data_IF_069771720702
#
_entry.id   IF_069771720702
#
_cell.length_a   1.000
_cell.length_b   1.000
_cell.length_c   1.000
_cell.angle_alpha   90.00
_cell.angle_beta   90.00
_cell.angle_gamma   90.00
#
_symmetry.space_group_name_H-M   'P 1'
#
loop_
_entity.id
_entity.type
_entity.pdbx_description
1 polymer ?
#
# COMPACT_ATOMS: atom_id res chain seq x y z
N UNK A 1 19.92 -0.29 -37.34
CA UNK A 1 19.14 -1.86 -36.69
C UNK A 1 18.97 -1.18 -35.32
N UNK A 2 17.83 -0.58 -34.99
CA UNK A 2 17.21 -0.01 -33.68
C UNK A 2 16.67 -1.75 -32.93
N UNK A 3 17.81 -2.18 -32.09
CA UNK A 3 16.84 -2.82 -31.13
C UNK A 3 16.14 -2.74 -30.42
N UNK A 4 14.63 -3.11 -30.67
CA UNK A 4 14.01 -2.76 -30.23
C UNK A 4 13.99 -3.35 -28.56
N UNK A 5 13.92 -2.27 -27.65
CA UNK A 5 14.45 -2.75 -25.89
C UNK A 5 12.75 -3.66 -26.14
N UNK A 6 12.86 -4.25 -25.28
CA UNK A 6 11.87 -5.09 -24.65
C UNK A 6 11.25 -4.18 -23.55
N UNK A 7 10.61 -3.50 -23.74
CA UNK A 7 9.91 -2.96 -22.64
C UNK A 7 9.29 -3.77 -21.21
N UNK A 8 10.47 -3.42 -20.56
CA UNK A 8 10.06 -4.37 -19.08
C UNK A 8 8.46 -4.56 -18.18
N UNK A 9 8.20 -5.38 -18.32
CA UNK A 9 6.47 -5.50 -18.52
C UNK A 9 6.05 -5.70 -17.12
N UNK A 10 5.04 -4.92 -16.71
CA UNK A 10 4.68 -5.22 -15.09
C UNK A 10 5.57 -4.02 -14.10
N UNK A 11 4.75 -4.29 -12.79
CA UNK A 11 5.19 -3.23 -11.87
C UNK A 11 5.56 -4.08 -10.69
N UNK A 12 6.73 -3.40 -10.05
CA UNK A 12 7.06 -3.58 -8.77
C UNK A 12 6.28 -2.73 -7.73
N UNK A 13 5.88 -3.79 -6.27
CA UNK A 13 5.05 -2.72 -5.22
C UNK A 13 6.19 -3.00 -4.25
N UNK A 14 6.90 -1.66 -3.86
CA UNK A 14 7.63 -2.02 -2.63
C UNK A 14 6.79 -1.64 -1.41
N UNK A 15 6.85 -2.35 -0.15
CA UNK A 15 6.18 -2.07 1.33
C UNK A 15 6.68 -2.43 2.17
N UNK A 16 6.68 -1.21 3.06
CA UNK A 16 7.61 -0.94 4.71
C UNK A 16 6.34 0.38 5.32
N UNK A 17 6.99 -0.22 6.88
CA UNK A 17 6.30 0.63 7.66
C UNK A 17 7.22 1.29 8.45
N UNK A 18 6.86 2.73 9.12
CA UNK A 18 7.43 3.28 10.10
C UNK A 18 6.73 3.39 11.37
N UNK A 19 6.91 3.16 12.90
CA UNK A 19 6.26 3.11 14.06
C UNK A 19 6.26 2.13 14.44
N UNK A 20 6.07 1.94 15.84
CA UNK A 20 5.85 0.80 16.58
C UNK A 20 4.40 -0.02 16.66
N UNK A 21 3.67 0.99 15.80
CA UNK A 21 2.15 0.18 16.10
C UNK A 21 1.64 0.03 17.54
N UNK A 22 2.18 0.30 18.17
CA UNK A 22 1.62 0.30 20.12
C UNK A 22 1.13 1.65 20.24
N UNK A 23 -0.16 1.44 20.82
CA UNK A 23 -0.74 2.27 21.72
C UNK A 23 0.14 3.66 22.45
N UNK A 24 -0.65 4.80 22.74
CA UNK A 24 0.46 5.96 22.82
C UNK A 24 -0.36 6.49 23.40
N UNK A 25 0.49 7.05 24.41
CA UNK A 25 -0.58 8.01 25.75
C UNK A 25 -0.41 9.29 25.13
N UNK A 26 0.61 9.67 23.89
CA UNK A 26 1.27 11.28 23.58
C UNK A 26 0.56 11.23 22.00
N UNK A 27 -0.19 11.86 21.55
CA UNK A 27 -0.41 12.61 20.96
C UNK A 27 0.62 12.91 19.89
N UNK A 28 0.03 12.85 18.66
CA UNK A 28 1.40 12.52 17.42
C UNK A 28 2.11 11.30 17.15
N UNK A 29 1.87 9.81 17.64
CA UNK A 29 2.37 9.24 17.40
C UNK A 29 2.03 8.49 16.36
N UNK A 30 2.51 8.97 15.31
CA UNK A 30 1.82 8.48 13.85
C UNK A 30 2.52 6.77 13.65
N UNK A 31 2.16 6.11 12.82
CA UNK A 31 2.47 4.65 11.96
C UNK A 31 2.07 4.95 10.89
N UNK A 32 3.03 4.44 10.34
CA UNK A 32 2.99 5.15 8.60
C UNK A 32 3.30 3.28 8.14
N UNK A 33 2.25 3.26 6.88
CA UNK A 33 2.81 2.60 5.88
C UNK A 33 2.89 2.80 4.45
N UNK A 34 3.93 2.50 4.10
CA UNK A 34 3.62 3.49 2.44
C UNK A 34 4.51 1.77 1.23
N UNK A 35 3.54 2.30 0.09
CA UNK A 35 3.70 1.60 -0.70
C UNK A 35 4.04 2.27 -1.85
N UNK A 36 5.57 2.10 -2.32
CA UNK A 36 6.19 2.67 -3.54
C UNK A 36 5.93 1.89 -4.83
N UNK A 37 5.34 2.38 -5.65
CA UNK A 37 5.10 1.72 -7.13
C UNK A 37 5.82 2.01 -8.14
N UNK A 38 6.82 1.10 -8.63
CA UNK A 38 7.53 1.40 -9.59
C UNK A 38 7.04 0.14 -10.62
N UNK A 39 6.84 0.72 -11.92
CA UNK A 39 6.70 -0.04 -13.28
C UNK A 39 8.28 -0.35 -14.02
N UNK A 40 8.54 -1.52 -14.37
CA UNK A 40 9.88 -2.36 -14.77
C UNK A 40 10.59 -0.77 -15.45
N UNK A 41 9.86 -0.47 -16.38
CA UNK A 41 10.67 0.34 -17.16
C UNK A 41 11.70 1.56 -16.00
N UNK A 42 11.01 2.11 -14.88
CA UNK A 42 11.24 3.09 -14.01
C UNK A 42 12.75 2.60 -13.32
N UNK A 43 12.49 1.06 -12.97
CA UNK A 43 13.28 0.11 -11.43
C UNK A 43 14.43 0.62 -11.60
N UNK A 44 15.47 0.49 -12.58
CA UNK A 44 17.19 0.75 -12.62
C UNK A 44 17.39 2.01 -12.38
N UNK A 45 16.29 3.33 -12.96
CA UNK A 45 16.36 4.49 -12.26
C UNK A 45 16.34 4.88 -10.87
N UNK A 46 15.55 3.99 -10.52
CA UNK A 46 15.03 3.70 -8.46
C UNK A 46 16.71 3.46 -7.98
N UNK A 47 16.55 2.61 -8.35
CA UNK A 47 17.77 1.80 -7.62
C UNK A 47 18.89 2.47 -8.10
N UNK A 48 19.13 3.37 -9.02
CA UNK A 48 20.09 4.37 -9.40
C UNK A 48 20.59 5.55 -8.42
N UNK A 49 19.10 6.07 -8.04
CA UNK A 49 18.86 7.55 -7.65
C UNK A 49 19.39 6.80 -6.03
N UNK A 50 18.79 5.57 -5.63
CA UNK A 50 19.01 5.29 -4.68
C UNK A 50 20.89 4.64 -4.36
N UNK A 51 21.09 4.38 -5.21
CA UNK A 51 23.06 3.89 -5.26
C UNK A 51 23.98 5.57 -5.25
N UNK A 52 23.27 6.74 -5.79
CA UNK A 52 23.88 7.88 -5.97
C UNK A 52 23.85 8.68 -4.57
N UNK A 53 22.53 8.30 -3.87
CA UNK A 53 22.18 8.66 -2.18
C UNK A 53 23.75 8.17 -1.66
N UNK A 54 23.77 6.85 -1.88
CA UNK A 54 24.51 5.60 -1.02
C UNK A 54 25.84 5.88 -0.86
N UNK A 55 26.20 6.44 -2.35
CA UNK A 55 27.96 6.96 -2.74
C UNK A 55 27.83 8.70 -2.03
N UNK A 56 27.02 9.50 -2.25
CA UNK A 56 26.96 10.89 -1.51
C UNK A 56 27.38 9.99 0.38
N UNK A 57 26.33 9.48 0.67
CA UNK A 57 27.05 9.06 2.06
C UNK A 57 28.59 8.20 2.92
N UNK A 58 29.04 7.96 1.23
CA UNK A 58 30.05 7.42 1.85
C UNK A 58 29.64 5.79 1.64
N UNK A 59 28.96 5.19 1.78
CA UNK A 59 28.13 3.93 2.05
C UNK A 59 28.32 3.10 1.25
N UNK A 60 28.45 1.59 0.58
CA UNK A 60 28.54 0.48 -0.15
C UNK A 60 27.30 0.07 -0.30
N UNK A 61 26.96 -0.70 -1.89
CA UNK A 61 26.46 -0.91 -2.49
C UNK A 61 24.96 -1.28 -0.83
N UNK A 62 25.64 -2.36 -0.67
CA UNK A 62 24.83 -3.16 0.44
C UNK A 62 25.03 -2.98 1.79
N UNK A 63 25.43 -1.50 1.75
CA UNK A 63 25.28 -1.18 3.19
C UNK A 63 23.41 -0.11 3.07
N UNK A 64 22.72 -0.81 4.00
CA UNK A 64 21.74 0.10 4.44
C UNK A 64 21.93 1.18 5.12
N UNK A 65 21.08 2.20 4.51
CA UNK A 65 20.83 3.56 4.69
C UNK A 65 19.02 4.13 5.29
N UNK A 66 19.51 4.37 6.41
CA UNK A 66 17.75 4.85 7.09
C UNK A 66 17.83 6.48 7.17
N UNK A 67 16.47 7.18 7.66
CA UNK A 67 16.27 8.27 7.79
C UNK A 67 17.03 9.25 8.71
N UNK A 68 17.66 8.52 9.59
CA UNK A 68 18.88 9.03 10.76
C UNK A 68 19.83 9.77 10.15
N UNK A 69 20.91 8.39 8.92
CA UNK A 69 21.73 8.91 8.36
C UNK A 69 21.67 10.00 7.63
N UNK A 70 20.61 10.36 6.85
CA UNK A 70 20.74 11.23 6.11
C UNK A 70 20.18 13.28 6.17
N UNK A 71 20.96 13.99 6.14
CA UNK A 71 20.82 15.21 6.11
C UNK A 71 19.66 15.93 5.55
N UNK A 72 18.82 16.90 5.79
CA UNK A 72 17.51 17.31 5.14
C UNK A 72 17.83 17.80 3.68
N UNK A 73 19.29 18.16 3.40
CA UNK A 73 19.73 18.64 1.90
C UNK A 73 19.69 17.17 1.04
N UNK A 74 20.01 16.18 1.68
CA UNK A 74 20.63 14.83 0.91
C UNK A 74 18.75 14.39 0.84
N UNK A 75 18.06 14.54 1.22
CA UNK A 75 16.62 13.93 1.77
C UNK A 75 15.96 14.71 0.52
N UNK A 76 15.82 16.13 0.42
CA UNK A 76 15.39 16.96 -0.45
C UNK A 76 15.82 16.38 -1.71
N UNK A 77 17.11 16.45 -2.25
CA UNK A 77 17.70 15.86 -3.46
C UNK A 77 17.14 14.63 -3.76
N UNK A 78 17.05 13.52 -3.21
CA UNK A 78 16.74 11.83 -3.47
C UNK A 78 15.71 12.16 -3.71
N UNK A 79 14.20 13.07 -3.21
CA UNK A 79 12.78 13.09 -3.20
C UNK A 79 12.55 13.72 -4.33
N UNK A 80 13.59 14.86 -5.02
CA UNK A 80 13.47 15.89 -6.35
C UNK A 80 13.89 14.99 -7.04
N UNK A 81 14.85 13.41 -7.29
CA UNK A 81 15.16 12.70 -8.18
C UNK A 81 14.23 11.95 -8.41
N UNK A 82 13.65 11.24 -7.26
CA UNK A 82 12.28 10.11 -7.38
C UNK A 82 11.29 10.72 -7.95
N UNK A 83 10.63 11.89 -7.82
CA UNK A 83 9.90 12.91 -8.26
C UNK A 83 9.80 13.05 -9.75
N UNK A 84 11.38 12.66 -10.22
CA UNK A 84 11.40 12.87 -11.68
C UNK A 84 10.70 11.43 -12.60
N UNK A 85 10.55 10.46 -11.27
CA UNK A 85 10.25 9.09 -12.45
C UNK A 85 8.76 8.99 -12.43
N UNK A 86 8.40 7.63 -13.33
CA UNK A 86 7.76 7.19 -13.69
C UNK A 86 7.02 6.17 -12.23
N UNK A 87 7.19 6.63 -11.08
CA UNK A 87 7.11 5.75 -10.00
C UNK A 87 6.11 6.50 -9.06
N UNK A 88 5.11 5.67 -8.27
CA UNK A 88 4.56 6.44 -7.45
C UNK A 88 3.60 6.05 -5.81
N UNK A 89 3.36 6.83 -5.02
CA UNK A 89 3.45 6.37 -3.47
C UNK A 89 2.40 6.59 -2.94
N UNK A 90 1.95 5.97 -2.36
CA UNK A 90 0.75 5.43 -1.13
C UNK A 90 0.86 5.45 0.13
N UNK A 91 0.25 6.01 0.79
CA UNK A 91 0.56 6.18 2.54
C UNK A 91 -0.63 5.69 3.11
N UNK A 92 -0.45 4.92 3.89
CA UNK A 92 -1.84 4.73 5.02
C UNK A 92 -1.47 4.88 6.44
N UNK A 93 -1.89 5.52 7.49
CA UNK A 93 -1.47 5.96 8.67
C UNK A 93 -2.22 6.76 9.29
N UNK A 94 -1.84 5.90 10.63
CA UNK A 94 -2.75 6.02 12.04
C UNK A 94 -1.85 6.62 12.88
N UNK A 95 -2.66 7.66 13.93
CA UNK A 95 -2.24 8.01 14.96
C UNK A 95 -2.42 7.57 16.12
N UNK A 96 -1.66 6.38 16.79
CA UNK A 96 -1.89 5.62 17.80
C UNK A 96 -2.20 6.33 18.88
N UNK A 97 -1.92 8.16 19.70
CA UNK A 97 -1.30 8.93 20.45
C UNK A 97 -3.30 9.33 20.84
N UNK A 98 -4.14 9.05 19.74
CA UNK A 98 -5.39 9.12 20.00
C UNK A 98 -6.24 8.19 19.14
N UNK A 99 -6.13 7.27 19.47
CA UNK A 99 -6.65 5.72 19.47
C UNK A 99 -6.75 5.14 20.35
N UNK A 100 -8.18 4.83 20.97
CA UNK A 100 -8.53 4.04 22.23
C UNK A 100 -8.13 2.96 22.08
N UNK A 101 -7.19 2.02 22.79
CA UNK A 101 -6.78 1.11 23.09
C UNK A 101 -8.23 0.26 22.78
N UNK A 102 -9.27 0.38 23.62
CA UNK A 102 -10.83 -0.88 23.56
C UNK A 102 -11.02 -0.09 22.35
N UNK A 103 -11.38 0.59 21.77
CA UNK A 103 -11.88 0.59 20.07
C UNK A 103 -11.14 -0.58 19.68
N UNK A 104 -9.23 -0.15 19.55
CA UNK A 104 -8.65 -1.10 18.71
C UNK A 104 -9.44 -2.67 19.10
N UNK A 105 -9.52 -3.30 19.93
CA UNK A 105 -9.28 -4.62 20.38
C UNK A 105 -10.92 -5.09 20.13
N UNK A 106 -11.81 -4.34 20.18
CA UNK A 106 -12.99 -3.79 19.62
C UNK A 106 -13.22 -4.49 18.15
N UNK A 107 -12.65 -3.72 17.31
CA UNK A 107 -12.77 -3.92 15.97
C UNK A 107 -11.98 -4.97 15.95
N UNK A 108 -10.84 -6.09 16.27
CA UNK A 108 -10.48 -7.11 16.29
C UNK A 108 -11.81 -8.11 16.38
N UNK A 109 -11.79 -7.95 17.30
CA UNK A 109 -13.55 -9.05 18.17
C UNK A 109 -14.62 -8.96 16.80
N UNK A 110 -15.02 -7.98 16.45
CA UNK A 110 -15.99 -7.46 14.95
C UNK A 110 -15.43 -8.03 13.83
N UNK A 111 -14.19 -8.18 13.47
CA UNK A 111 -13.45 -8.38 12.41
C UNK A 111 -13.80 -10.08 12.90
N UNK A 112 -13.09 -10.94 13.77
CA UNK A 112 -13.15 -12.18 13.82
C UNK A 112 -14.55 -12.75 13.75
N UNK A 113 -15.58 -11.77 14.64
CA UNK A 113 -16.87 -12.51 14.79
C UNK A 113 -17.61 -12.53 13.59
N UNK A 114 -16.67 -11.32 12.30
CA UNK A 114 -17.28 -11.00 10.90
C UNK A 114 -17.49 -12.52 10.17
N UNK A 115 -15.86 -13.02 10.22
CA UNK A 115 -15.09 -14.14 9.54
C UNK A 115 -15.86 -15.31 10.17
N UNK A 116 -15.93 -15.58 11.45
CA UNK A 116 -16.87 -16.39 11.62
C UNK A 116 -17.64 -17.47 11.23
N UNK A 117 -18.57 -15.83 11.29
CA UNK A 117 -20.40 -15.47 10.11
C UNK A 117 -20.28 -16.09 9.16
N UNK A 118 -19.54 -16.26 8.73
CA UNK A 118 -19.56 -17.39 6.96
C UNK A 118 -18.81 -18.40 7.30
N UNK A 119 -18.81 -19.44 8.57
CA UNK A 119 -18.33 -20.74 8.32
C UNK A 119 -19.60 -21.25 8.30
N UNK A 120 -20.80 -21.35 8.70
CA UNK A 120 -21.88 -22.08 8.00
C UNK A 120 -22.13 -22.14 6.84
N UNK A 121 -21.66 -21.39 6.12
CA UNK A 121 -21.95 -21.15 4.58
C UNK A 121 -21.04 -21.59 3.56
N UNK A 122 -20.22 -22.29 4.42
CA UNK A 122 -19.03 -22.90 3.32
C UNK A 122 -19.51 -24.43 3.34
N UNK A 123 -19.48 -25.12 2.03
CA UNK A 123 -19.82 -25.91 1.73
C UNK A 123 -18.92 -27.17 2.09
N UNK A 124 -18.02 -27.27 2.20
CA UNK A 124 -16.79 -28.04 2.28
C UNK A 124 -16.52 -27.89 3.52
N UNK A 125 -15.81 -29.09 4.26
CA UNK A 125 -15.49 -29.18 5.55
C UNK A 125 -13.87 -28.42 5.32
N UNK A 126 -12.87 -28.77 4.05
CA UNK A 126 -11.89 -27.66 3.78
C UNK A 126 -11.98 -25.90 4.04
N UNK A 127 -13.17 -25.85 3.58
CA UNK A 127 -13.65 -24.44 3.86
C UNK A 127 -13.83 -23.61 5.09
N UNK A 128 -14.26 -24.64 6.11
CA UNK A 128 -15.03 -24.34 7.54
C UNK A 128 -13.39 -24.99 8.01
N UNK A 129 -12.25 -25.32 7.86
CA UNK A 129 -11.06 -25.41 8.59
C UNK A 129 -10.67 -24.18 7.99
N UNK A 130 -10.81 -23.90 6.64
CA UNK A 130 -9.85 -22.01 6.40
C UNK A 130 -10.76 -21.06 7.51
N UNK A 131 -11.44 -20.73 7.31
CA UNK A 131 -12.46 -19.99 8.06
C UNK A 131 -11.62 -20.04 9.35
N UNK A 132 -11.57 -21.28 9.74
CA UNK A 132 -11.50 -21.45 11.54
C UNK A 132 -10.18 -20.99 11.98
N UNK A 133 -9.07 -21.56 10.60
CA UNK A 133 -7.79 -21.20 11.39
C UNK A 133 -7.50 -19.80 10.49
N UNK A 134 -8.23 -19.15 9.90
CA UNK A 134 -8.17 -17.65 9.57
C UNK A 134 -8.45 -16.61 10.50
N UNK A 135 -9.98 -16.96 10.76
CA UNK A 135 -10.47 -16.51 12.56
C UNK A 135 -9.48 -16.78 13.80
N UNK A 136 -8.80 -17.58 13.64
CA UNK A 136 -8.55 -17.96 15.32
C UNK A 136 -6.38 -17.23 14.85
N UNK A 137 -6.16 -17.67 13.72
CA UNK A 137 -5.04 -16.41 13.56
C UNK A 137 -5.46 -14.91 13.70
N UNK A 138 -6.41 -14.06 12.97
CA UNK A 138 -6.30 -12.96 13.21
C UNK A 138 -7.01 -12.67 15.06
N UNK A 139 -7.52 -13.63 15.40
CA UNK A 139 -7.92 -13.71 17.15
C UNK A 139 -6.38 -13.49 17.68
N UNK A 140 -5.67 -14.06 17.61
CA UNK A 140 -4.02 -14.21 18.20
C UNK A 140 -3.13 -13.40 17.98
N UNK A 141 -3.43 -12.49 16.94
CA UNK A 141 -2.60 -11.23 16.34
C UNK A 141 -2.70 -10.74 17.91
N UNK A 142 -2.07 -9.95 18.27
CA UNK A 142 -1.28 -8.77 19.35
C UNK A 142 -1.69 -7.42 18.57
N UNK A 143 -2.62 -6.35 19.95
CA UNK A 143 -3.05 -5.03 18.95
C UNK A 143 -2.46 -4.60 17.75
N UNK A 144 -0.83 -4.66 18.45
CA UNK A 144 0.14 -3.94 17.46
C UNK A 144 0.13 -4.32 16.47
N UNK A 145 0.20 -5.67 15.98
CA UNK A 145 0.26 -6.40 14.58
C UNK A 145 -0.65 -6.30 14.23
N UNK A 146 -2.19 -6.40 14.97
CA UNK A 146 -3.58 -6.37 13.90
C UNK A 146 -3.57 -4.90 13.50
N UNK A 147 -2.94 -3.89 14.19
CA UNK A 147 -3.29 -2.28 13.64
C UNK A 147 -2.40 -2.56 12.26
N UNK A 148 -0.84 -2.85 12.79
CA UNK A 148 -0.26 -2.90 11.53
C UNK A 148 -1.09 -3.93 10.59
N UNK A 149 -1.76 -4.64 10.50
CA UNK A 149 -2.23 -5.77 9.09
C UNK A 149 -3.46 -4.48 9.07
N UNK A 150 -4.14 -3.62 9.76
CA UNK A 150 -5.56 -3.32 8.88
C UNK A 150 -4.78 -2.28 8.00
N UNK A 151 -4.04 -1.21 8.13
CA UNK A 151 -2.98 -0.16 7.92
C UNK A 151 -2.78 -0.66 6.66
N UNK A 152 -1.76 -1.77 6.62
CA UNK A 152 -1.11 -2.47 4.98
C UNK A 152 -2.11 -2.95 4.13
N UNK A 153 -3.83 -3.49 4.64
CA UNK A 153 -4.21 -4.22 4.10
C UNK A 153 -4.96 -3.02 3.32
N UNK A 154 -5.16 -1.64 4.16
CA UNK A 154 -5.84 -0.48 3.56
C UNK A 154 -5.04 -0.14 2.01
N UNK A 155 -3.81 0.26 3.00
CA UNK A 155 -2.65 0.39 1.59
C UNK A 155 -2.69 -0.68 0.13
N UNK A 156 -2.67 -1.83 0.33
CA UNK A 156 -2.91 -2.90 -1.04
C UNK A 156 -3.99 -2.49 -1.33
N UNK A 157 -5.13 -2.21 -1.09
CA UNK A 157 -6.18 -1.85 -1.22
C UNK A 157 -6.05 -0.93 -2.31
N UNK A 158 -6.29 0.44 -1.63
CA UNK A 158 -5.51 1.68 -2.26
C UNK A 158 -4.62 1.68 -3.76
N UNK A 159 -3.70 1.01 -3.08
CA UNK A 159 -2.56 0.94 -4.64
C UNK A 159 -3.11 0.19 -5.55
N UNK A 160 -3.95 -0.79 -5.09
CA UNK A 160 -4.37 -1.65 -6.43
C UNK A 160 -5.57 -1.20 -7.19
N UNK A 161 -6.37 -0.04 -6.69
CA UNK A 161 -7.31 0.54 -6.86
C UNK A 161 -6.36 1.47 -8.09
N UNK A 162 -6.04 2.23 -7.25
CA UNK A 162 -4.85 3.94 -8.29
C UNK A 162 -4.14 3.70 -9.45
N UNK A 163 -3.49 2.48 -9.11
CA UNK A 163 -2.21 2.54 -10.04
C UNK A 163 -2.76 1.36 -11.27
N UNK A 164 -3.95 0.93 -10.87
CA UNK A 164 -4.68 0.22 -12.35
C UNK A 164 -5.29 1.56 -13.12
N UNK A 165 -5.82 3.01 -12.02
CA UNK A 165 -6.16 3.75 -13.30
C UNK A 165 -5.36 4.17 -13.75
N UNK A 166 -3.77 4.81 -12.86
CA UNK A 166 -3.03 5.29 -12.97
C UNK A 166 -2.13 5.04 -14.27
N UNK A 167 -1.86 4.16 -14.21
CA UNK A 167 -0.87 3.41 -15.27
C UNK A 167 -1.79 2.83 -17.07
N UNK A 168 -2.73 2.87 -16.58
CA UNK A 168 -3.94 2.12 -17.45
C UNK A 168 -3.62 3.67 -18.63
N UNK A 169 -3.26 4.85 -18.15
CA UNK A 169 -3.60 6.11 -19.51
C UNK A 169 -1.39 6.21 -19.81
N UNK A 170 -0.91 5.88 -19.18
CA UNK A 170 0.53 6.03 -18.85
C UNK A 170 1.58 4.99 -19.46
N UNK A 171 1.36 3.98 -18.89
CA UNK A 171 2.75 2.89 -18.93
C UNK A 171 0.96 1.69 -18.90
N UNK A 172 0.24 1.18 -19.85
CA UNK A 172 -0.49 0.15 -19.80
C UNK A 172 0.08 -1.41 -19.72
N UNK A 173 1.55 -1.61 -20.12
CA UNK A 173 2.08 -3.12 -19.94
C UNK A 173 3.10 -3.08 -18.70
N UNK A 174 2.87 -2.02 -17.66
CA UNK A 174 3.08 -2.10 -16.66
C UNK A 174 1.87 -2.97 -15.57
N UNK A 175 0.61 -2.31 -16.42
CA UNK A 175 -0.15 -3.40 -16.00
C UNK A 175 -0.62 -5.15 -15.75
N UNK A 176 0.53 -5.62 -16.63
CA UNK A 176 0.72 -7.05 -16.83
C UNK A 176 1.13 -8.03 -16.10
N UNK A 177 1.48 -7.47 -14.60
CA UNK A 177 2.04 -7.85 -13.66
C UNK A 177 2.35 -7.19 -12.52
N UNK A 178 2.13 -7.77 -11.38
CA UNK A 178 2.03 -7.01 -9.98
C UNK A 178 2.77 -8.21 -8.66
N UNK A 179 3.81 -7.33 -8.80
CA UNK A 179 5.59 -7.78 -8.09
C UNK A 179 5.44 -7.45 -6.51
N UNK A 180 4.62 -7.69 -5.74
CA UNK A 180 4.60 -7.16 -3.88
C UNK A 180 5.66 -7.46 -3.51
N UNK A 181 6.65 -6.91 -2.84
CA UNK A 181 7.56 -6.64 -2.30
C UNK A 181 7.54 -6.41 -1.09
N UNK A 182 7.41 -7.09 0.14
CA UNK A 182 7.36 -6.04 1.67
C UNK A 182 8.16 -6.37 2.63
N UNK A 183 8.29 -5.61 3.08
CA UNK A 183 9.90 -5.87 4.53
C UNK A 183 9.49 -7.06 4.97
N UNK A 184 10.57 -7.77 5.32
CA UNK A 184 10.40 -8.99 6.67
C UNK A 184 10.11 -8.74 7.95
N UNK A 185 9.10 -9.19 8.95
CA UNK A 185 9.09 -8.44 9.69
C UNK A 185 10.05 -9.21 11.12
N UNK A 186 10.13 -10.19 10.86
CA UNK A 186 10.96 -11.57 11.51
C UNK A 186 10.92 -12.94 11.15
N UNK A 187 11.60 -13.10 10.54
CA UNK A 187 11.89 -14.65 9.65
C UNK A 187 11.34 -16.38 10.82
N UNK A 188 11.68 -15.75 12.09
CA UNK A 188 10.98 -16.81 13.26
C UNK A 188 9.95 -17.16 13.44
N UNK A 189 8.95 -16.12 12.67
CA UNK A 189 7.89 -16.24 13.27
C UNK A 189 6.76 -15.29 12.22
N UNK A 190 6.16 -16.37 11.57
CA UNK A 190 5.53 -15.87 9.89
C UNK A 190 4.33 -15.89 10.30
N UNK A 191 3.55 -15.44 11.52
CA UNK A 191 2.08 -15.73 12.16
C UNK A 191 1.58 -14.25 11.18
N UNK A 192 1.83 -13.10 11.33
CA UNK A 192 1.96 -11.40 10.49
C UNK A 192 1.69 -12.17 9.01
N UNK A 193 2.78 -12.27 8.48
CA UNK A 193 2.80 -12.41 7.12
C UNK A 193 1.76 -13.69 6.58
N UNK A 194 1.84 -14.90 7.03
CA UNK A 194 1.09 -16.10 6.74
C UNK A 194 -0.77 -15.33 6.88
N UNK A 195 -1.06 -14.53 8.10
CA UNK A 195 -2.60 -13.85 8.07
C UNK A 195 -2.41 -12.77 7.30
N UNK A 196 -1.73 -11.82 6.84
CA UNK A 196 -1.68 -10.56 5.62
C UNK A 196 -1.85 -11.60 4.36
N UNK A 197 -1.45 -12.42 4.12
CA UNK A 197 -1.72 -13.23 2.97
C UNK A 197 -2.38 -13.81 2.48
N UNK A 198 -3.28 -14.59 3.51
CA UNK A 198 -4.77 -15.04 3.56
C UNK A 198 -5.77 -14.25 3.72
N UNK A 199 -5.54 -12.96 4.65
CA UNK A 199 -6.97 -12.13 4.62
C UNK A 199 -6.71 -11.14 3.68
N UNK A 200 -5.88 -10.39 3.18
CA UNK A 200 -6.08 -9.69 2.49
C UNK A 200 -6.88 -9.53 1.20
N UNK A 201 -6.43 -10.73 -0.04
CA UNK A 201 -7.64 -10.79 -1.16
C UNK A 201 -9.21 -10.77 -0.70
N UNK A 202 -9.29 -11.75 0.64
CA UNK A 202 -10.98 -11.43 0.95
C UNK A 202 -11.17 -10.25 1.39
N UNK A 203 -10.56 -9.53 2.09
CA UNK A 203 -10.98 -8.10 2.70
C UNK A 203 -11.18 -7.23 1.70
N UNK A 204 -9.84 -7.42 0.72
CA UNK A 204 -10.31 -6.32 -0.46
C UNK A 204 -11.17 -6.61 -1.27
N UNK A 205 -11.95 -8.14 -1.08
CA UNK A 205 -13.04 -8.25 -2.17
C UNK A 205 -14.45 -7.75 -1.51
N UNK A 206 -14.49 -8.19 -0.09
CA UNK A 206 -14.93 -7.66 0.59
C UNK A 206 -15.97 -6.14 0.67
N UNK A 207 -14.25 -5.09 0.47
CA UNK A 207 -14.31 -3.87 0.45
C UNK A 207 -15.03 -3.49 -0.96
N UNK A 208 -14.69 -4.11 -2.04
CA UNK A 208 -15.29 -3.89 -3.16
C UNK A 208 -16.49 -4.07 -3.89
N UNK A 209 -16.92 -5.48 -3.37
CA UNK A 209 -18.38 -5.94 -3.27
C UNK A 209 -19.18 -4.34 -2.54
N UNK A 210 -18.82 -3.44 -1.40
CA UNK A 210 -19.54 -2.35 -1.23
C UNK A 210 -19.31 -1.31 -1.96
N UNK A 211 -18.06 -0.92 -1.86
CA UNK A 211 -17.28 0.13 -2.97
C UNK A 211 -16.96 -0.25 -4.22
N UNK A 212 -17.22 -1.11 -5.27
CA UNK A 212 -16.73 -1.66 -6.95
C UNK A 212 -15.53 -0.47 -7.02
N UNK A 213 -14.29 -1.21 -7.70
CA UNK A 213 -13.11 -0.69 -8.27
C UNK A 213 -14.06 0.46 -9.59
N UNK A 214 -13.20 1.24 -9.84
CA UNK A 214 -13.76 1.97 -10.91
C UNK A 214 -12.89 1.94 -12.03
N UNK A 215 -13.58 1.53 -13.41
CA UNK A 215 -12.55 1.29 -14.65
C UNK A 215 -13.13 2.44 -15.74
N UNK A 216 -12.55 3.93 -16.09
CA UNK A 216 -12.54 4.85 -16.65
C UNK A 216 -12.48 4.19 -17.85
N UNK A 217 -13.52 4.56 -19.48
CA UNK A 217 -13.75 4.01 -20.48
C UNK A 217 -12.55 5.34 -20.93
N UNK A 218 -12.07 4.31 -22.49
CA UNK A 218 -11.06 4.97 -23.04
C UNK A 218 -9.47 5.10 -22.50
N UNK A 219 -9.44 4.28 -21.28
CA UNK A 219 -7.93 4.08 -20.92
C UNK A 219 -7.68 2.75 -21.79
N UNK A 220 -6.71 2.21 -21.26
CA UNK A 220 -6.12 0.95 -21.96
C UNK A 220 -5.75 0.10 -20.84
N UNK A 221 -6.42 -1.01 -20.68
CA UNK A 221 -6.33 -1.64 -19.91
C UNK A 221 -6.33 -3.33 -20.30
N UNK A 222 -6.00 -3.13 -21.84
CA UNK A 222 -5.53 -4.56 -22.22
C UNK A 222 -4.61 -5.48 -21.87
N UNK A 223 -3.45 -5.17 -20.94
CA UNK A 223 -2.83 -5.81 -20.57
C UNK A 223 -3.69 -6.28 -18.90
N UNK A 224 -3.79 -4.94 -18.46
CA UNK A 224 -4.59 -5.70 -17.04
C UNK A 224 -5.62 -6.87 -17.39
N UNK A 225 -7.08 -6.85 -18.72
CA UNK A 225 -7.77 -7.66 -18.52
C UNK A 225 -7.27 -9.20 -18.95
N UNK A 226 -6.10 -9.06 -19.94
CA UNK A 226 -5.49 -10.05 -20.62
C UNK A 226 -5.23 -11.00 -19.10
N UNK A 227 -4.69 -10.61 -18.15
CA UNK A 227 -4.53 -11.45 -16.89
C UNK A 227 -5.08 -11.66 -15.47
N UNK A 228 -6.04 -10.73 -15.55
CA UNK A 228 -6.60 -10.20 -14.00
C UNK A 228 -8.03 -10.28 -14.14
N UNK A 229 -8.69 -9.70 -15.72
CA UNK A 229 -10.29 -10.30 -15.52
C UNK A 229 -10.73 -11.66 -15.10
N UNK A 230 -11.58 -12.14 -14.56
CA UNK A 230 -12.91 -13.19 -14.77
C UNK A 230 -13.43 -13.05 -15.90
N UNK A 231 -12.96 -14.19 -16.81
CA UNK A 231 -14.74 -14.04 -17.59
C UNK A 231 -15.93 -14.16 -16.86
N UNK A 232 -16.85 -13.62 -17.18
CA UNK A 232 -18.22 -13.59 -16.85
C UNK A 232 -18.84 -14.55 -16.10
N UNK A 233 -18.74 -15.93 -16.89
CA UNK A 233 -18.80 -17.33 -16.59
C UNK A 233 -18.15 -18.10 -15.21
N UNK A 234 -16.69 -17.05 -15.21
CA UNK A 234 -15.93 -17.53 -13.95
C UNK A 234 -16.55 -17.36 -12.67
N UNK A 235 -16.99 -16.05 -12.66
CA UNK A 235 -17.79 -15.12 -11.42
C UNK A 235 -18.61 -16.68 -10.78
N UNK A 236 -17.94 -16.46 -9.50
CA UNK A 236 -18.36 -17.82 -8.68
C UNK A 236 -20.36 -17.12 -8.28
N UNK A 237 -21.55 -17.65 -8.18
CA UNK A 237 -22.69 -17.79 -8.30
C UNK A 237 -22.95 -16.87 -6.53
N UNK A 238 -22.07 -17.60 -5.52
CA UNK A 238 -22.00 -16.91 -4.23
C UNK A 238 -21.79 -15.21 -4.12
N UNK A 239 -20.51 -14.54 -5.34
CA UNK A 239 -20.83 -13.84 -5.14
C UNK A 239 -21.96 -12.67 -5.87
N UNK A 240 -22.56 -13.51 -6.91
CA UNK A 240 -23.51 -12.70 -7.27
C UNK A 240 -24.54 -12.33 -6.80
N UNK A 241 -24.93 -13.61 -5.64
CA UNK A 241 -26.04 -13.52 -4.74
C UNK A 241 -25.15 -12.38 -3.43
N UNK A 242 -24.18 -12.36 -2.85
CA UNK A 242 -23.19 -11.62 -2.34
C UNK A 242 -23.88 -9.89 -2.54
N UNK A 243 -23.57 -9.61 -4.00
CA UNK A 243 -23.28 -8.42 -4.48
C UNK A 243 -25.47 -7.80 -4.27
N UNK A 244 -26.09 -9.23 -4.36
CA UNK A 244 -27.52 -8.62 -4.14
C UNK A 244 -27.98 -8.05 -6.10
N UNK A 245 -26.44 -8.22 -7.47
CA UNK A 245 -27.28 -7.46 -8.08
C UNK A 245 -25.76 -8.40 -9.55
N UNK A 246 -26.32 -8.94 -10.69
CA UNK A 246 -25.62 -8.79 -11.41
C UNK A 246 -24.31 -8.28 -11.62
N UNK A 247 -23.28 -9.30 -11.05
CA UNK A 247 -21.68 -8.70 -11.43
C UNK A 247 -21.21 -8.40 -12.81
N UNK A 248 -21.18 -8.09 -13.87
CA UNK A 248 -20.96 -8.03 -15.25
C UNK A 248 -19.32 -8.45 -15.22
N UNK A 249 -18.72 -8.09 -14.50
CA UNK A 249 -17.11 -8.02 -14.83
C UNK A 249 -16.10 -8.33 -13.36
N UNK A 250 -15.17 -9.12 -13.20
CA UNK A 250 -14.74 -9.17 -11.57
C UNK A 250 -13.01 -9.25 -12.12
N UNK A 251 -12.16 -9.34 -11.12
CA UNK A 251 -10.92 -9.17 -10.89
C UNK A 251 -10.47 -10.21 -10.26
N UNK A 252 -9.65 -11.53 -10.72
CA UNK A 252 -8.88 -11.95 -9.79
C UNK A 252 -8.33 -11.40 -9.16
N UNK A 253 -8.56 -10.66 -7.85
CA UNK A 253 -7.39 -10.64 -6.65
C UNK A 253 -6.42 -11.39 -6.05
N UNK A 254 -6.83 -13.31 -6.10
CA UNK A 254 -5.69 -14.03 -6.02
C UNK A 254 -4.40 -13.85 -7.46
N UNK A 255 -4.56 -13.57 -8.37
CA UNK A 255 -3.98 -13.64 -9.15
C UNK A 255 -3.02 -12.35 -9.12
N UNK A 256 -4.36 -11.01 -8.64
CA UNK A 256 -3.24 -9.89 -8.48
C UNK A 256 -2.03 -9.95 -7.33
N UNK A 257 -2.33 -10.74 -6.26
CA UNK A 257 -1.70 -11.27 -5.21
C UNK A 257 -0.95 -11.94 -4.95
N UNK A 258 -0.97 -12.98 -6.47
CA UNK A 258 0.09 -14.03 -6.63
C UNK A 258 1.41 -13.91 -6.23
N UNK A 259 2.20 -12.78 -7.07
CA UNK A 259 3.98 -12.33 -6.59
C UNK A 259 3.57 -11.30 -5.23
N UNK A 260 3.52 -12.08 -4.50
CA UNK A 260 3.79 -11.03 -3.14
C UNK A 260 4.63 -12.07 -2.58
N UNK A 261 5.91 -10.90 -1.93
CA UNK A 261 6.98 -11.79 -1.11
C UNK A 261 7.79 -11.06 -0.13
N UNK A 262 7.68 -11.44 1.09
CA UNK A 262 8.48 -10.59 1.97
C UNK A 262 9.99 -11.14 1.93
N UNK A 263 10.54 -10.01 1.81
CA UNK A 263 11.89 -9.90 1.75
C UNK A 263 12.40 -8.43 2.92
N UNK A 264 14.01 -9.09 2.60
CA UNK A 264 15.21 -8.15 3.46
C UNK A 264 15.22 -6.75 3.01
N UNK A 265 15.02 -6.00 3.73
CA UNK A 265 15.40 -4.65 2.97
C UNK A 265 17.10 -4.18 2.18
N UNK A 266 17.88 -4.84 2.77
CA UNK A 266 19.03 -4.93 2.29
C UNK A 266 19.46 -5.61 0.73
N UNK A 267 18.64 -6.67 0.83
CA UNK A 267 18.48 -7.23 -1.04
C UNK A 267 17.66 -6.72 -1.74
N UNK A 268 17.04 -5.54 -1.39
CA UNK A 268 15.40 -5.57 -2.56
C UNK A 268 15.56 -3.79 -2.23
N UNK A 269 16.12 -3.29 -3.04
CA UNK A 269 16.55 -1.97 -2.93
C UNK A 269 15.69 -1.15 -3.22
N UNK A 270 14.01 -1.55 -4.01
CA UNK A 270 12.86 -0.47 -3.67
C UNK A 270 12.58 -0.97 -2.52
N UNK A 271 12.34 -1.89 -1.80
CA UNK A 271 12.07 -1.57 -0.52
C UNK A 271 12.75 -0.86 0.68
N UNK A 272 14.10 -0.85 0.41
CA UNK A 272 15.05 0.33 1.38
C UNK A 272 14.21 1.74 0.75
N UNK A 273 14.09 1.72 -0.35
CA UNK A 273 13.43 3.60 -0.63
C UNK A 273 12.01 2.93 0.04
N UNK A 274 11.19 2.64 -0.30
CA UNK A 274 9.96 2.31 0.53
C UNK A 274 10.33 2.61 2.02
N UNK A 275 11.21 2.32 2.86
CA UNK A 275 11.85 2.77 4.27
C UNK A 275 11.92 3.96 4.36
N UNK A 276 12.59 4.35 3.47
CA UNK A 276 13.06 5.98 3.61
C UNK A 276 11.69 6.39 3.54
N UNK A 277 10.77 6.30 2.67
CA UNK A 277 9.88 7.06 2.43
C UNK A 277 8.46 7.12 3.27
N UNK A 278 8.26 5.59 4.07
CA UNK A 278 7.68 5.75 5.52
C UNK A 278 7.93 6.79 6.21
N UNK A 279 9.18 6.68 7.01
CA UNK A 279 9.98 7.53 8.07
C UNK A 279 9.83 8.85 7.76
N UNK A 280 10.44 9.06 6.10
CA UNK A 280 10.09 10.72 5.91
C UNK A 280 8.51 11.12 6.23
N UNK A 281 7.59 10.54 5.34
CA UNK A 281 5.82 10.59 6.23
C UNK A 281 5.48 10.93 7.26
N UNK A 282 6.15 9.57 8.03
CA UNK A 282 5.93 9.51 9.59
C UNK A 282 6.74 10.92 10.05
N UNK A 283 7.60 11.51 10.21
CA UNK A 283 8.74 12.46 10.29
C UNK A 283 7.95 13.76 10.35
N UNK A 284 7.44 13.87 8.89
CA UNK A 284 6.56 15.26 8.24
C UNK A 284 4.74 15.31 9.25
N UNK A 285 4.31 13.87 9.48
CA UNK A 285 3.16 14.47 9.84
C UNK A 285 3.54 14.83 11.45
N UNK A 286 4.72 14.40 12.22
CA UNK A 286 5.30 14.94 13.69
C UNK A 286 5.72 16.36 13.53
N UNK A 287 5.78 16.49 11.90
CA UNK A 287 6.23 18.23 12.07
C UNK A 287 7.68 18.26 12.64
N UNK A 288 8.73 17.28 12.56
CA UNK A 288 9.63 16.80 12.97
C UNK A 288 11.19 17.02 12.38
N UNK A 289 10.36 17.73 10.69
CA UNK A 289 11.95 18.94 9.81
C UNK A 289 12.05 19.88 10.26
N UNK A 290 13.35 20.23 9.69
CA UNK A 290 13.33 21.82 10.08
C UNK A 290 12.54 22.72 9.11
N UNK A 291 12.23 22.24 7.81
CA UNK A 291 11.29 22.91 6.71
C UNK A 291 10.30 21.21 6.35
N UNK A 292 9.84 21.43 7.22
CA UNK A 292 8.51 20.35 7.11
C UNK A 292 7.77 20.54 5.91
N UNK A 293 7.61 21.46 5.36
CA UNK A 293 6.48 22.05 4.02
C UNK A 293 7.38 21.64 3.16
N UNK A 294 8.47 22.23 2.50
CA UNK A 294 8.78 21.65 1.45
C UNK A 294 9.32 20.13 1.48
N UNK A 295 9.56 19.19 2.28
CA UNK A 295 9.69 17.80 2.48
C UNK A 295 8.02 17.11 1.65
N UNK A 296 7.04 17.85 2.94
CA UNK A 296 5.49 17.20 2.85
C UNK A 296 5.29 17.54 1.09
N UNK A 297 6.01 18.62 0.51
CA UNK A 297 5.69 19.15 -1.21
C UNK A 297 6.76 18.72 -2.07
N UNK A 298 7.65 18.03 -1.97
CA UNK A 298 8.33 17.22 -2.29
C UNK A 298 7.74 15.56 -2.00
N UNK A 299 7.34 15.01 -0.99
CA UNK A 299 6.65 13.46 -0.90
C UNK A 299 5.28 13.65 -1.95
N UNK A 300 4.78 14.52 -1.57
CA UNK A 300 3.58 15.13 -2.43
C UNK A 300 3.69 14.47 -4.10
N UNK A 301 4.73 15.58 -4.91
CA UNK A 301 5.18 15.22 -5.89
C UNK A 301 4.98 13.32 -6.35
N UNK A 302 5.23 12.59 -5.41
CA UNK A 302 5.63 11.32 -5.72
C UNK A 302 3.99 10.33 -5.24
N UNK A 303 3.18 11.33 -4.74
CA UNK A 303 1.34 10.84 -5.36
C UNK A 303 0.73 11.34 -5.92
N UNK A 304 -0.67 10.72 -6.44
CA UNK A 304 -1.39 11.00 -7.07
C UNK A 304 -2.57 11.59 -6.31
N UNK A 305 -2.85 12.57 -7.27
CA UNK A 305 -4.30 13.11 -6.73
C UNK A 305 -5.63 12.40 -7.29
N UNK A 306 -5.94 11.87 -5.90
CA UNK A 306 -7.67 11.30 -5.71
C UNK A 306 -8.62 12.15 -4.85
N UNK A 307 -9.26 11.94 -4.93
CA UNK A 307 -10.66 12.14 -4.50
C UNK A 307 -11.13 11.04 -3.43
N UNK A 308 -11.92 10.97 -2.47
CA UNK A 308 -12.63 10.01 -1.76
C UNK A 308 -13.27 9.32 -1.79
N UNK A 309 -13.56 7.78 -2.12
CA UNK A 309 -13.20 7.41 -0.67
C UNK A 309 -11.71 6.91 -0.40
N UNK A 310 -11.37 6.88 -1.98
CA UNK A 310 -9.49 6.27 -2.13
C UNK A 310 -7.98 7.07 -2.18
N UNK A 311 -8.21 8.12 -1.30
CA UNK A 311 -6.63 9.06 -1.03
C UNK A 311 -5.46 8.25 -1.52
N UNK A 312 -4.40 8.76 -2.23
CA UNK A 312 -3.24 8.23 -2.29
C UNK A 312 -2.17 8.65 -0.50
N UNK A 313 -3.05 9.16 0.42
CA UNK A 313 -3.00 9.80 1.76
C UNK A 313 -4.33 9.39 2.24
N UNK A 314 -3.69 8.34 2.96
CA UNK A 314 -5.11 7.78 4.18
C UNK A 314 -5.00 7.55 5.24
N UNK A 315 -5.43 9.02 6.05
CA UNK A 315 -5.14 8.96 7.78
C UNK A 315 -6.68 8.67 7.91
N UNK A 316 -6.44 7.32 8.64
CA UNK A 316 -7.30 6.30 8.97
C UNK A 316 -7.42 6.52 10.98
N UNK A 317 -8.48 6.06 11.27
CA UNK A 317 -9.00 5.64 12.70
C UNK A 317 -9.81 3.95 12.25
N UNK A 318 -9.36 3.64 13.67
CA UNK A 318 -10.32 2.30 13.82
C UNK A 318 -11.49 2.10 15.03
N UNK A 319 -11.50 3.69 15.70
CA UNK A 319 -12.58 4.34 16.42
C UNK A 319 -13.84 5.44 15.12
N UNK A 320 -13.47 6.17 16.56
CA UNK A 320 -14.80 7.81 15.68
C UNK A 320 -13.71 8.38 14.87
N UNK A 321 -14.14 8.39 14.12
CA UNK A 321 -13.31 9.37 12.94
C UNK A 321 -13.15 10.86 13.45
N UNK A 322 -11.58 11.17 13.12
CA UNK A 322 -11.28 12.37 13.42
C UNK A 322 -10.87 13.56 12.66
N UNK A 323 -10.63 14.40 11.79
CA UNK A 323 -10.45 15.08 11.34
C UNK A 323 -9.17 15.69 11.54
N UNK A 324 -7.85 15.43 10.64
CA UNK A 324 -6.52 15.55 11.01
C UNK A 324 -6.72 17.53 11.44
N UNK A 325 -6.11 17.73 11.95
CA UNK A 325 -5.56 19.29 12.48
C UNK A 325 -4.14 19.74 12.42
N UNK A 326 -4.14 21.28 12.96
CA UNK A 326 -2.64 21.86 12.94
C UNK A 326 -1.71 20.84 12.23
N UNK A 327 -0.36 20.66 12.13
CA UNK A 327 0.68 20.85 11.45
C UNK A 327 0.42 19.55 10.72
N UNK A 328 -0.52 18.22 11.12
CA UNK A 328 -0.91 17.14 10.10
C UNK A 328 -1.39 17.69 8.69
N UNK A 329 -2.75 18.49 9.32
CA UNK A 329 -3.88 18.59 8.15
C UNK A 329 -2.62 19.70 7.07
N UNK A 330 -1.96 21.22 7.48
CA UNK A 330 -1.11 21.83 6.92
C UNK A 330 -0.54 20.57 5.92
N UNK A 331 0.73 19.64 6.15
CA UNK A 331 1.57 18.56 5.57
C UNK A 331 0.71 18.34 4.34
N UNK A 332 -0.25 17.51 4.81
CA UNK A 332 -1.57 17.09 3.69
C UNK A 332 -2.00 17.46 2.87
N UNK A 333 -2.39 18.46 3.61
CA UNK A 333 -2.95 19.51 2.13
C UNK A 333 -1.82 19.94 1.07
N UNK A 334 -0.17 20.28 1.53
CA UNK A 334 0.70 20.66 0.93
C UNK A 334 0.67 19.78 -0.07
N UNK A 335 1.10 18.42 0.58
CA UNK A 335 1.13 17.14 -0.45
C UNK A 335 0.28 17.04 -0.97
N UNK A 336 -1.36 16.98 -1.27
CA UNK A 336 -2.25 16.74 -2.13
C UNK A 336 -2.16 17.74 -2.78
N UNK A 337 -2.05 18.94 -2.76
CA UNK A 337 -1.54 20.12 -3.71
C UNK A 337 -0.98 19.91 -4.80
N UNK A 338 0.56 19.25 -4.12
CA UNK A 338 1.37 19.09 -5.02
C UNK A 338 1.43 17.66 -5.54
N UNK A 339 0.54 16.54 -5.63
CA UNK A 339 0.28 15.58 -6.25
C UNK A 339 0.22 15.57 -7.67
N UNK A 340 0.10 14.44 -8.29
CA UNK A 340 0.41 14.41 -9.81
C UNK A 340 -0.84 13.97 -10.35
N UNK A 341 -1.27 14.74 -10.90
CA UNK A 341 -2.46 14.25 -11.82
C UNK A 341 -2.96 13.36 -12.26
N UNK A 342 -4.16 12.85 -11.51
CA UNK A 342 -4.77 11.36 -12.13
C UNK A 342 -4.99 11.33 -13.66
N UNK A 343 -5.78 12.08 -13.86
CA UNK A 343 -5.49 12.24 -15.28
C UNK A 343 -5.18 12.90 -15.93
N UNK A 344 -3.80 12.19 -17.14
CA UNK A 344 -2.82 12.25 -18.00
C UNK A 344 -3.39 13.58 -18.68
N UNK A 345 -3.18 15.00 -18.64
CA UNK A 345 -3.35 15.99 -19.47
C UNK A 345 -2.91 15.75 -21.02
N UNK A 346 -3.65 15.72 -21.84
CA UNK A 346 -3.93 16.28 -23.03
C UNK A 346 -2.73 16.94 -23.76
#
# INVERSE_FOLDING_TARGET
MAAAFELGEGMFIYVDESGSFVSATRGDSWCVVAGYVVPEVARKRVELSLGLLKRRLGRGIQDEVKLKDLSEANLKDFLGELGKLEATLFISAIDLGHQDPEAVVSHQKKQVASVRANRPKMLYEEGRASIDDLSGRLERLSPQLYIQMVAQIDLLDQVFRMTTLYYAQRVPAALSSFKWRMDEKNSARPLFEQTLTHMAPGLIQAKSLRDPGIFVEGFDYSHFEKHFRSAPEDIPAYLQEAAGHAIKSAVNLGAVMRDSKFVRSHDVPGVQVADLLASAWRRVLRAEFEDNDSIARLLGRLTVQRQTPNPSIHLMSLGEERLAEGSVHRATLIAKNSARPMLRRR
#
